data_IF_192545263150
#
_entry.id   IF_192545263150
#
_cell.length_a   1.000
_cell.length_b   1.000
_cell.length_c   1.000
_cell.angle_alpha   90.00
_cell.angle_beta   90.00
_cell.angle_gamma   90.00
#
_symmetry.space_group_name_H-M   'P 1'
#
loop_
_entity.id
_entity.type
_entity.pdbx_description
1 polymer ?
#
# COMPACT_ATOMS: atom_id res chain seq x y z
N UNK A 1 -11.61 -4.54 11.93
CA UNK A 1 -11.22 -5.07 10.26
C UNK A 1 -9.85 -4.58 10.18
N UNK A 2 -9.85 -2.93 9.68
CA UNK A 2 -8.52 -2.87 9.47
C UNK A 2 -7.85 -2.54 10.86
N UNK A 3 -8.08 -2.33 12.14
CA UNK A 3 -7.54 -2.66 13.44
C UNK A 3 -7.20 -3.96 13.57
N UNK A 4 -7.79 -4.99 12.81
CA UNK A 4 -7.03 -6.12 13.60
C UNK A 4 -5.21 -6.20 12.36
N UNK A 5 -5.98 -5.66 11.67
CA UNK A 5 -4.24 -5.87 10.69
C UNK A 5 -3.32 -4.87 11.32
N UNK A 6 -3.46 -3.77 11.74
CA UNK A 6 -3.07 -3.01 12.92
C UNK A 6 -2.41 -4.10 14.12
N UNK A 7 -2.95 -4.76 14.49
CA UNK A 7 -2.65 -5.63 15.39
C UNK A 7 -1.88 -7.33 14.75
N UNK A 8 -1.98 -6.98 13.51
CA UNK A 8 -1.33 -8.51 12.98
C UNK A 8 -2.18 -9.51 12.71
N UNK A 9 -3.52 -9.57 13.16
CA UNK A 9 -4.38 -10.46 12.06
C UNK A 9 -4.05 -10.41 10.67
N UNK A 10 -4.46 -11.76 10.44
CA UNK A 10 -4.64 -11.50 8.82
C UNK A 10 -6.23 -11.20 8.47
N UNK A 11 -6.40 -10.16 7.49
CA UNK A 11 -7.71 -10.40 7.17
C UNK A 11 -7.92 -10.62 5.34
N UNK A 12 -9.37 -10.31 4.99
CA UNK A 12 -9.68 -10.71 3.36
C UNK A 12 -9.33 -9.57 2.92
N UNK A 13 -8.96 -8.44 3.02
CA UNK A 13 -8.78 -7.24 3.00
C UNK A 13 -7.36 -6.69 2.05
N UNK A 14 -7.12 -6.36 1.05
CA UNK A 14 -5.90 -5.63 0.50
C UNK A 14 -6.33 -4.53 0.31
N UNK A 15 -5.11 -3.71 1.46
CA UNK A 15 -4.88 -2.41 0.57
C UNK A 15 -4.83 -1.52 0.08
N UNK A 16 -5.37 -0.40 -0.63
CA UNK A 16 -5.03 0.19 -1.70
C UNK A 16 -5.21 1.75 -1.28
N UNK A 17 -4.98 2.69 -2.07
CA UNK A 17 -4.78 3.96 -1.73
C UNK A 17 -5.19 4.57 -3.13
N UNK A 18 -5.56 5.96 -3.05
CA UNK A 18 -6.72 6.43 -4.28
C UNK A 18 -5.54 7.60 -4.58
N UNK A 19 -4.41 7.65 -3.38
CA UNK A 19 -3.23 8.75 -3.85
C UNK A 19 -2.14 8.01 -4.89
N UNK A 20 -1.84 7.90 -5.93
CA UNK A 20 -0.69 7.78 -6.56
C UNK A 20 0.58 8.07 -5.91
N UNK A 21 0.70 9.31 -5.24
CA UNK A 21 1.87 9.60 -4.73
C UNK A 21 1.74 8.67 -3.25
N UNK A 22 1.08 8.59 -1.97
CA UNK A 22 1.18 7.74 -1.37
C UNK A 22 1.64 6.66 -1.18
N UNK A 23 0.97 6.10 -2.84
CA UNK A 23 1.10 4.64 -3.26
C UNK A 23 2.78 4.67 -3.18
N UNK A 24 3.34 5.63 -4.03
CA UNK A 24 5.12 5.71 -4.76
C UNK A 24 5.58 5.41 -3.37
N UNK A 25 5.09 6.28 -2.00
CA UNK A 25 6.26 6.77 -0.76
C UNK A 25 5.88 5.29 -0.36
N UNK A 26 5.11 4.27 -0.12
CA UNK A 26 4.92 2.88 0.57
C UNK A 26 5.60 1.89 -0.30
N UNK A 27 5.63 2.21 -1.60
CA UNK A 27 6.55 1.17 -2.53
C UNK A 27 8.10 1.69 -2.37
N UNK A 28 8.48 2.74 -2.55
CA UNK A 28 9.93 3.48 -2.12
C UNK A 28 10.53 3.81 -0.82
N UNK A 29 9.83 3.87 0.35
CA UNK A 29 10.41 3.80 2.03
C UNK A 29 11.16 2.52 2.50
N UNK A 30 10.88 1.54 1.81
CA UNK A 30 11.58 0.43 2.42
C UNK A 30 12.62 -0.22 1.38
N UNK A 31 13.06 0.62 0.24
CA UNK A 31 13.95 0.59 -0.02
C UNK A 31 14.85 1.28 -0.36
N UNK A 32 14.69 2.34 1.16
CA UNK A 32 15.53 3.58 0.54
C UNK A 32 17.14 2.84 1.21
N UNK A 33 18.29 3.97 1.03
CA UNK A 33 19.66 3.48 1.24
C UNK A 33 19.27 3.82 2.81
N UNK A 34 18.86 4.33 3.30
CA UNK A 34 18.75 4.88 4.74
C UNK A 34 17.76 3.95 5.74
N UNK A 35 17.25 3.17 5.34
CA UNK A 35 16.67 2.15 6.00
C UNK A 35 17.68 1.07 6.26
N UNK A 36 18.32 0.71 8.02
CA UNK A 36 18.67 -0.61 8.17
C UNK A 36 18.49 -2.07 7.72
N UNK A 37 17.03 -2.28 7.63
CA UNK A 37 16.50 -3.14 7.03
C UNK A 37 16.01 -3.40 5.81
N UNK A 38 16.67 -2.59 5.13
CA UNK A 38 15.80 -2.35 3.66
C UNK A 38 15.50 -3.64 3.04
N UNK A 39 14.47 -3.54 2.38
CA UNK A 39 14.10 -4.92 1.31
C UNK A 39 14.92 -5.12 -0.05
N UNK A 40 15.66 -5.69 -0.05
CA UNK A 40 16.40 -5.73 -1.06
C UNK A 40 15.89 -6.29 -2.65
N UNK A 41 15.28 -5.50 -3.17
CA UNK A 41 14.62 -5.71 -4.59
C UNK A 41 15.43 -5.00 -5.86
N UNK A 42 15.62 -5.25 -6.93
CA UNK A 42 15.71 -4.47 -8.09
C UNK A 42 15.10 -3.68 -8.79
N UNK A 43 13.78 -3.21 -8.07
CA UNK A 43 12.64 -2.11 -8.72
C UNK A 43 11.81 -2.18 -7.42
N UNK A 44 11.45 -0.77 -7.05
CA UNK A 44 10.28 -0.56 -6.60
C UNK A 44 8.75 -0.46 -7.63
N UNK A 45 7.68 -0.93 -7.06
CA UNK A 45 6.96 -1.09 -7.93
C UNK A 45 5.18 -0.41 -7.32
N UNK A 46 4.71 0.17 -8.48
CA UNK A 46 3.38 0.78 -7.85
C UNK A 46 2.05 -0.10 -8.60
N UNK A 47 1.43 -1.02 -7.87
CA UNK A 47 0.42 -1.29 -8.80
C UNK A 47 -0.91 -0.75 -8.43
N UNK A 48 -2.01 -0.51 -9.54
CA UNK A 48 -3.04 0.07 -9.75
C UNK A 48 -4.63 -0.69 -10.44
N UNK A 49 -5.26 -0.67 -10.31
CA UNK A 49 -6.86 -1.31 -10.34
C UNK A 49 -7.35 -0.23 -10.75
N UNK A 50 -8.24 -0.19 -12.27
CA UNK A 50 -8.84 0.44 -12.84
C UNK A 50 -9.98 0.47 -12.64
N UNK A 51 -11.00 1.09 -12.37
CA UNK A 51 -12.34 0.75 -11.39
C UNK A 51 -13.19 1.11 -12.62
N UNK A 52 -13.07 1.98 -13.67
CA UNK A 52 -13.83 2.78 -14.62
C UNK A 52 -14.79 2.12 -15.17
N UNK A 53 -14.88 0.38 -14.86
CA UNK A 53 -15.72 -0.62 -15.95
C UNK A 53 -16.45 -1.49 -14.65
N UNK A 54 -16.18 -1.60 -13.61
CA UNK A 54 -16.73 -2.63 -12.22
C UNK A 54 -18.46 -2.38 -12.28
N UNK A 55 -18.75 -3.64 -12.71
CA UNK A 55 -20.32 -4.03 -12.79
C UNK A 55 -20.54 -4.27 -11.05
N UNK A 56 -21.92 -4.07 -10.62
CA UNK A 56 -22.12 -4.29 -9.08
C UNK A 56 -21.97 -6.08 -9.03
N UNK A 57 -21.60 -6.68 -9.66
CA UNK A 57 -21.25 -8.16 -9.73
C UNK A 57 -20.08 -8.35 -10.10
N UNK A 58 -18.95 -7.73 -10.11
CA UNK A 58 -17.55 -7.50 -10.12
C UNK A 58 -17.53 -7.09 -8.26
N UNK A 59 -18.40 -6.45 -7.74
CA UNK A 59 -18.30 -6.03 -6.29
C UNK A 59 -18.32 -7.31 -5.32
N UNK A 60 -17.82 -8.38 -5.43
CA UNK A 60 -17.08 -8.89 -4.82
C UNK A 60 -15.58 -9.01 -4.37
N UNK A 61 -15.11 -8.00 -5.03
CA UNK A 61 -13.99 -6.97 -4.77
C UNK A 61 -14.43 -5.57 -4.55
N UNK A 62 -15.45 -5.09 -3.28
CA UNK A 62 -15.74 -3.82 -3.12
C UNK A 62 -15.04 -3.14 -2.50
N UNK A 63 -14.48 -2.01 -2.86
CA UNK A 63 -14.34 -0.83 -2.10
C UNK A 63 -14.91 -0.47 -0.94
N UNK A 64 -14.70 -1.21 -0.03
CA UNK A 64 -15.02 -0.79 1.46
C UNK A 64 -14.33 0.28 2.03
N UNK A 65 -15.26 1.58 1.90
CA UNK A 65 -15.08 2.84 2.67
C UNK A 65 -15.18 2.32 3.94
N UNK A 66 -13.69 2.24 4.96
CA UNK A 66 -14.21 2.36 6.05
C UNK A 66 -14.59 3.56 6.79
N UNK A 67 -14.91 3.48 8.03
CA UNK A 67 -15.92 4.42 8.38
C UNK A 67 -14.73 5.64 9.15
N UNK A 68 -14.35 7.05 8.33
CA UNK A 68 -13.32 7.80 8.48
C UNK A 68 -13.53 8.37 9.51
N UNK A 69 -14.12 8.59 10.95
CA UNK A 69 -13.90 9.07 11.81
C UNK A 69 -13.56 8.65 12.90
N UNK A 70 -13.33 7.26 13.02
CA UNK A 70 -12.48 6.39 13.97
C UNK A 70 -11.00 5.85 13.49
N UNK A 71 -10.68 6.12 12.65
CA UNK A 71 -9.07 5.76 11.90
C UNK A 71 -8.40 6.91 11.64
N UNK A 72 -7.91 7.82 11.73
CA UNK A 72 -7.07 9.35 11.30
C UNK A 72 -6.18 8.77 10.41
N UNK A 73 -5.36 7.42 10.21
CA UNK A 73 -4.71 6.75 8.79
C UNK A 73 -5.42 6.68 8.03
N UNK A 74 -6.60 5.95 7.69
CA UNK A 74 -7.58 5.31 6.90
C UNK A 74 -8.09 6.92 6.60
N UNK A 75 -8.24 7.63 6.74
CA UNK A 75 -8.94 9.08 6.16
C UNK A 75 -7.84 9.55 5.54
N UNK A 76 -6.49 10.13 6.39
CA UNK A 76 -5.14 10.53 5.59
C UNK A 76 -4.07 9.95 4.29
N UNK A 77 -4.37 8.48 4.78
CA UNK A 77 -3.91 7.99 3.59
C UNK A 77 -4.73 7.16 2.07
N UNK A 78 -5.87 7.97 2.24
CA UNK A 78 -7.16 7.39 0.80
C UNK A 78 -7.47 6.58 1.05
N UNK A 79 -7.64 5.52 2.21
CA UNK A 79 -7.51 4.17 2.16
C UNK A 79 -8.70 3.69 1.65
N UNK A 80 -8.73 2.40 0.72
CA UNK A 80 -9.48 1.60 0.31
C UNK A 80 -9.22 0.32 0.38
N UNK A 81 -10.36 -0.80 0.47
CA UNK A 81 -10.28 -2.30 1.01
C UNK A 81 -10.42 -3.19 -0.75
N UNK A 82 -10.35 -4.25 -0.97
CA UNK A 82 -10.87 -4.73 -1.83
C UNK A 82 -10.97 -6.31 -0.68
N UNK A 83 -12.34 -7.06 -1.02
CA UNK A 83 -12.92 -8.10 -0.33
C UNK A 83 -12.17 -9.01 -1.13
N UNK A 84 -11.69 -10.68 -0.47
CA UNK A 84 -11.71 -11.53 -1.84
C UNK A 84 -12.70 -12.68 -0.92
N UNK A 85 -14.05 -12.96 -1.87
CA UNK A 85 -14.78 -14.01 -1.16
C UNK A 85 -14.10 -15.44 -0.98
N UNK A 86 -13.15 -16.02 -1.80
CA UNK A 86 -12.49 -17.01 -2.10
C UNK A 86 -11.32 -17.61 -1.06
N UNK A 87 -11.20 -16.26 -0.07
CA UNK A 87 -9.78 -16.12 0.38
C UNK A 87 -9.68 -17.50 1.61
N UNK A 88 -10.84 -17.49 1.92
CA UNK A 88 -10.46 -18.69 2.89
C UNK A 88 -10.41 -20.53 1.89
N UNK A 89 -11.17 -20.30 1.32
CA UNK A 89 -10.60 -21.45 0.31
C UNK A 89 -9.43 -21.98 0.21
N UNK A 90 -9.21 -20.68 -0.60
CA UNK A 90 -7.92 -20.79 -0.97
C UNK A 90 -6.66 -20.74 0.00
N UNK A 91 -7.05 -20.89 1.10
CA UNK A 91 -5.95 -20.81 2.61
C UNK A 91 -6.19 -21.70 3.27
N UNK A 92 -7.60 -22.93 2.81
CA UNK A 92 -7.37 -24.09 3.05
C UNK A 92 -6.43 -25.25 2.57
N UNK A 93 -6.88 -24.86 1.13
CA UNK A 93 -6.18 -26.03 0.11
C UNK A 93 -4.76 -25.09 0.32
N UNK A 94 -4.54 -23.96 0.50
CA UNK A 94 -2.66 -23.59 0.40
C UNK A 94 -2.01 -23.40 1.49
N UNK A 95 -2.35 -23.66 2.52
CA UNK A 95 -2.47 -22.84 3.80
C UNK A 95 -1.35 -21.88 4.11
N UNK A 96 -1.99 -20.77 3.23
CA UNK A 96 -1.14 -19.29 2.93
C UNK A 96 -2.71 -18.62 2.59
N UNK A 97 -2.26 -17.02 3.03
CA UNK A 97 -3.46 -16.28 2.28
C UNK A 97 -3.09 -15.95 0.76
N UNK A 98 -4.19 -15.56 -0.06
CA UNK A 98 -3.30 -15.65 -1.21
C UNK A 98 -3.04 -14.06 -1.77
N UNK A 99 -2.01 -14.29 -2.35
CA UNK A 99 -1.42 -13.08 -2.67
C UNK A 99 -1.88 -12.06 -3.85
N UNK A 100 -1.54 -11.03 -4.08
CA UNK A 100 -2.29 -10.61 -5.16
C UNK A 100 -1.85 -10.67 -6.10
N UNK A 101 -0.82 -11.83 -6.43
CA UNK A 101 -0.69 -12.41 -7.67
C UNK A 101 -1.80 -13.74 -8.27
N UNK A 102 -1.77 -14.32 -6.81
CA UNK A 102 -2.65 -15.88 -6.84
C UNK A 102 -4.33 -14.97 -7.09
N UNK A 103 -4.72 -13.88 -6.32
CA UNK A 103 -5.69 -13.32 -7.11
C UNK A 103 -5.80 -12.78 -8.54
N UNK A 104 -4.92 -12.34 -9.00
CA UNK A 104 -5.00 -12.08 -10.39
C UNK A 104 -5.24 -13.48 -10.93
N UNK A 105 -4.15 -14.42 -10.49
CA UNK A 105 -4.40 -15.81 -11.62
C UNK A 105 -5.39 -16.86 -11.58
N UNK A 106 -6.42 -16.30 -10.61
CA UNK A 106 -7.86 -16.65 -10.06
C UNK A 106 -8.82 -16.19 -11.02
N UNK A 107 -8.68 -14.70 -11.49
CA UNK A 107 -9.49 -13.99 -11.96
C UNK A 107 -9.02 -13.09 -13.40
N UNK A 108 -9.33 -14.26 -14.79
CA UNK A 108 -9.32 -13.56 -15.92
C UNK A 108 -10.18 -12.17 -15.50
N UNK A 109 -10.93 -11.21 -15.03
CA UNK A 109 -11.47 -10.11 -15.26
C UNK A 109 -10.41 -8.75 -14.76
N UNK A 110 -10.02 -9.54 -13.81
CA UNK A 110 -9.02 -8.88 -13.07
C UNK A 110 -7.41 -8.41 -13.35
N UNK A 111 -7.11 -9.80 -14.52
CA UNK A 111 -5.65 -9.58 -15.03
C UNK A 111 -5.95 -8.29 -15.90
N UNK A 112 -7.14 -8.08 -17.16
CA UNK A 112 -6.57 -6.98 -17.60
C UNK A 112 -7.10 -5.32 -16.98
N UNK A 113 -7.45 -5.49 -15.84
CA UNK A 113 -7.49 -4.45 -14.73
C UNK A 113 -6.66 -3.56 -13.96
N UNK A 114 -5.24 -4.40 -14.14
CA UNK A 114 -4.39 -4.59 -12.65
C UNK A 114 -3.16 -3.81 -13.70
N UNK A 115 -2.72 -2.46 -13.73
CA UNK A 115 -1.49 -2.53 -14.00
C UNK A 115 -0.28 -1.89 -13.29
N UNK A 116 0.54 -2.00 -13.63
CA UNK A 116 2.25 -2.17 -12.57
C UNK A 116 2.67 -1.05 -13.17
N UNK A 117 3.41 0.22 -12.25
CA UNK A 117 4.52 1.04 -13.07
C UNK A 117 5.74 0.59 -12.01
N UNK A 118 6.90 0.46 -12.48
CA UNK A 118 8.06 0.29 -12.10
C UNK A 118 9.67 1.32 -12.33
N UNK A 119 10.04 1.11 -10.69
CA UNK A 119 11.57 2.41 -11.68
C UNK A 119 12.68 1.22 -10.66
N UNK A 120 13.81 1.81 -10.79
CA UNK A 120 14.73 0.74 -9.89
C UNK A 120 15.27 1.26 -9.35
N UNK A 121 15.25 0.23 -8.21
CA UNK A 121 15.10 0.61 -6.24
C UNK A 121 16.03 1.83 -5.82
N UNK A 122 17.43 1.71 -6.76
CA UNK A 122 18.50 2.78 -6.80
C UNK A 122 17.96 4.24 -6.46
N UNK A 123 16.86 4.35 -7.11
CA UNK A 123 15.86 5.79 -7.69
C UNK A 123 15.11 6.12 -6.12
N UNK A 124 14.66 4.79 -5.27
CA UNK A 124 13.78 5.37 -4.60
C UNK A 124 13.90 6.50 -3.11
N UNK A 125 15.11 6.55 -2.76
CA UNK A 125 15.91 7.90 -2.23
C UNK A 125 15.40 9.01 -3.08
N UNK A 126 15.53 9.37 -4.13
CA UNK A 126 15.09 10.56 -5.60
C UNK A 126 13.93 10.44 -5.28
N UNK A 127 13.04 9.32 -5.45
CA UNK A 127 11.13 9.40 -5.36
C UNK A 127 10.77 9.85 -3.91
N UNK A 128 11.63 9.73 -3.09
CA UNK A 128 11.14 10.22 -1.32
C UNK A 128 11.81 11.73 -0.99
N UNK A 129 12.95 12.33 -1.87
CA UNK A 129 13.41 13.65 -1.85
C UNK A 129 12.12 14.41 -2.71
N UNK A 130 11.58 14.00 -3.81
CA UNK A 130 10.47 14.62 -4.70
C UNK A 130 9.01 14.96 -3.38
N UNK A 131 8.53 12.96 -3.48
CA UNK A 131 7.47 13.17 -2.45
C UNK A 131 7.43 13.94 -1.17
N UNK A 132 8.63 14.25 -0.54
CA UNK A 132 9.29 15.34 0.40
C UNK A 132 8.13 17.00 0.22
N UNK A 133 8.80 16.76 -1.14
CA UNK A 133 8.50 18.08 -1.66
C UNK A 133 6.72 18.33 -1.62
N UNK A 134 6.24 17.46 -2.31
CA UNK A 134 4.62 17.64 -2.30
C UNK A 134 4.23 17.25 -1.35
N UNK A 135 4.87 17.58 0.26
CA UNK A 135 4.17 17.52 1.33
C UNK A 135 3.80 16.04 1.82
N UNK A 136 3.94 14.61 1.01
CA UNK A 136 4.24 13.23 1.24
C UNK A 136 5.10 12.77 1.98
N UNK A 137 4.71 12.43 3.46
CA UNK A 137 5.92 12.06 4.38
C UNK A 137 5.33 11.37 5.79
N UNK A 138 6.36 10.62 6.31
CA UNK A 138 5.69 9.46 7.53
C UNK A 138 4.63 10.29 8.13
N UNK A 139 5.05 11.46 8.74
CA UNK A 139 4.44 12.68 9.26
C UNK A 139 3.09 12.76 8.76
N UNK A 140 2.89 13.55 8.07
CA UNK A 140 1.84 13.71 7.23
C UNK A 140 0.32 12.53 7.14
N UNK A 141 1.07 11.37 6.40
CA UNK A 141 0.38 10.23 6.36
C UNK A 141 -0.20 9.96 7.53
N UNK A 142 1.08 9.62 8.84
CA UNK A 142 0.61 9.19 9.96
C UNK A 142 0.93 9.87 11.36
N UNK A 143 -0.20 10.71 11.11
CA UNK A 143 0.10 11.47 12.51
C UNK A 143 0.33 11.70 13.29
N UNK A 144 1.39 10.69 14.81
CA UNK A 144 1.89 10.52 15.33
C UNK A 144 2.89 10.74 16.27
N UNK A 145 3.39 11.43 17.20
CA UNK A 145 4.42 12.14 17.71
C UNK A 145 5.67 11.08 17.43
N UNK A 146 5.35 10.42 17.65
CA UNK A 146 6.99 9.14 17.28
C UNK A 146 6.99 8.79 15.64
N UNK A 147 6.12 8.84 14.55
CA UNK A 147 6.15 9.14 13.26
C UNK A 147 6.84 10.62 12.76
N UNK A 148 6.47 11.65 13.75
CA UNK A 148 6.96 13.03 13.13
C UNK A 148 8.63 12.81 13.74
N UNK A 149 8.75 12.43 15.10
CA UNK A 149 9.96 12.13 15.35
C UNK A 149 11.26 10.82 14.60
N UNK A 150 10.33 9.70 13.78
CA UNK A 150 11.08 9.16 12.83
C UNK A 150 10.93 10.09 11.48
N UNK A 151 10.17 10.86 11.04
CA UNK A 151 10.74 11.51 10.21
C UNK A 151 11.62 12.73 10.21
N UNK A 152 11.59 13.42 11.27
CA UNK A 152 12.99 14.07 11.47
C UNK A 152 14.29 13.29 11.43
N UNK A 153 14.67 12.36 11.85
CA UNK A 153 15.61 11.60 11.99
C UNK A 153 15.97 11.04 10.61
N UNK A 154 14.91 10.44 10.17
CA UNK A 154 14.57 10.10 8.14
C UNK A 154 15.17 11.36 7.48
N UNK A 155 14.58 12.47 7.71
CA UNK A 155 15.08 13.91 6.87
C UNK A 155 16.18 13.59 6.92
N UNK A 156 17.09 14.00 8.55
CA UNK A 156 18.14 14.66 8.41
C UNK A 156 19.36 13.50 7.54
N UNK A 157 18.99 12.12 7.63
CA UNK A 157 19.77 11.46 7.28
C UNK A 157 19.79 11.48 5.77
N UNK A 158 18.69 11.38 4.67
CA UNK A 158 18.47 11.48 3.84
C UNK A 158 18.54 12.74 2.62
N UNK A 159 18.73 13.70 3.37
CA UNK A 159 19.15 15.12 2.89
C UNK A 159 20.29 15.48 3.49
N UNK A 160 21.16 14.31 4.08
CA UNK A 160 22.38 14.92 4.41
C UNK A 160 23.12 16.95 5.81
N UNK A 161 21.33 16.51 6.30
CA UNK A 161 21.62 17.54 7.52
C UNK A 161 22.08 17.80 8.22
#
# INVERSE_FOLDING_TARGET
MALAQHHGVPTRLLDWTESPLMAAYFAAIDASSVVSDRVKSERIVVTFLNVGQVTYEDINYAVVNAPRYGNTFLRVQKGLFTYFPTANSYFIENRRWPSLEAIISADERLRYRLGRVSVPSHEADGVLRILHDFGITRASMMPYLEHAAREFQYIRSIFKL
#
